data_IF_145854269469
#
_entry.id   IF_145854269469
#
_cell.length_a   1.000
_cell.length_b   1.000
_cell.length_c   1.000
_cell.angle_alpha   90.00
_cell.angle_beta   90.00
_cell.angle_gamma   90.00
#
_symmetry.space_group_name_H-M   'P 1'
#
loop_
_entity.id
_entity.type
_entity.pdbx_description
1 polymer ?
#
# COMPACT_ATOMS: atom_id res chain seq x y z
N UNK A 1 -8.40 -4.31 4.46
CA UNK A 1 -6.97 -4.38 5.04
C UNK A 1 -6.88 -5.33 6.46
N UNK A 2 -5.66 -6.09 7.01
CA UNK A 2 -5.57 -6.78 7.67
C UNK A 2 -3.99 -6.44 8.46
N UNK A 3 -3.58 -5.98 9.82
CA UNK A 3 -2.50 -5.70 10.35
C UNK A 3 -2.72 -6.67 11.59
N UNK A 4 -0.74 -7.13 10.87
CA UNK A 4 -0.31 -7.97 12.61
C UNK A 4 0.57 -7.51 12.73
N UNK A 5 1.03 -6.71 13.98
CA UNK A 5 1.80 -5.80 14.25
C UNK A 5 2.76 -7.09 15.64
N UNK A 6 3.82 -7.46 15.48
CA UNK A 6 4.54 -7.93 16.89
C UNK A 6 5.78 -7.73 16.89
N UNK A 7 6.25 -6.28 16.32
CA UNK A 7 7.09 -5.53 16.82
C UNK A 7 6.89 -4.00 17.53
N UNK A 8 8.12 -4.25 18.30
CA UNK A 8 7.90 -3.60 19.34
C UNK A 8 8.72 -2.07 19.02
N UNK A 9 7.89 -1.31 18.86
CA UNK A 9 8.65 0.38 18.40
C UNK A 9 8.52 0.81 17.25
N UNK A 10 7.44 -0.01 16.55
CA UNK A 10 7.43 -0.08 15.20
C UNK A 10 5.77 0.09 14.75
N UNK A 11 4.92 0.92 14.29
CA UNK A 11 4.08 0.71 13.99
C UNK A 11 3.53 1.12 12.51
N UNK A 12 2.35 0.66 11.96
CA UNK A 12 1.98 0.53 10.59
C UNK A 12 0.82 1.78 11.07
N UNK A 13 0.89 3.22 10.20
CA UNK A 13 0.24 4.04 10.04
C UNK A 13 -0.75 4.18 9.48
N UNK A 14 -0.73 3.62 8.40
CA UNK A 14 -1.57 3.54 6.93
C UNK A 14 -0.78 3.55 5.37
N UNK A 15 -2.04 3.46 4.71
CA UNK A 15 -1.50 3.53 3.20
C UNK A 15 -2.46 4.14 2.58
N UNK A 16 -1.80 4.79 1.05
CA UNK A 16 -2.68 5.42 0.24
C UNK A 16 -2.13 4.77 -1.06
N UNK A 17 -2.83 5.18 -2.23
CA UNK A 17 -2.65 4.91 -3.07
C UNK A 17 -2.24 6.13 -4.31
N UNK A 18 -1.03 5.73 -4.30
CA UNK A 18 -0.46 7.42 -5.67
C UNK A 18 -0.77 6.57 -6.90
N UNK A 19 -1.41 8.08 -7.75
CA UNK A 19 -1.12 7.89 -9.32
C UNK A 19 -1.01 9.06 -10.02
N UNK A 20 0.37 8.75 -10.87
CA UNK A 20 0.28 9.66 -12.09
C UNK A 20 0.83 9.16 -12.84
N UNK A 21 1.94 9.01 -13.56
CA UNK A 21 2.13 8.00 -14.73
C UNK A 21 1.98 6.53 -14.50
N UNK A 22 2.12 5.94 -13.39
CA UNK A 22 1.90 4.59 -12.71
C UNK A 22 0.83 4.65 -11.15
N UNK A 23 0.47 3.61 -11.48
CA UNK A 23 -0.24 2.98 -9.81
C UNK A 23 0.94 2.44 -8.79
N UNK A 24 0.77 2.97 -7.93
CA UNK A 24 1.57 2.63 -6.61
C UNK A 24 0.87 2.77 -5.50
N UNK A 25 1.04 1.51 -3.95
CA UNK A 25 0.58 1.92 -3.26
C UNK A 25 1.84 2.03 -1.89
N UNK A 26 1.38 2.68 -0.98
CA UNK A 26 2.43 3.23 -0.18
C UNK A 26 2.10 2.79 1.23
N UNK A 27 2.44 1.99 2.05
CA UNK A 27 2.46 1.43 2.81
C UNK A 27 3.13 2.97 4.04
N UNK A 28 3.18 3.64 4.94
CA UNK A 28 3.32 4.45 5.79
C UNK A 28 3.45 3.60 7.19
N UNK A 29 5.03 3.87 7.76
CA UNK A 29 4.82 3.54 9.10
C UNK A 29 5.68 4.44 10.18
N UNK A 30 5.27 4.69 11.57
CA UNK A 30 5.96 5.39 12.31
C UNK A 30 6.65 4.72 13.26
N UNK A 31 7.94 5.18 14.23
CA UNK A 31 8.86 4.67 14.98
C UNK A 31 9.84 4.08 14.37
N UNK A 32 10.95 3.32 14.64
CA UNK A 32 11.99 3.03 14.63
C UNK A 32 12.27 1.92 13.32
N UNK A 33 12.59 2.22 12.15
CA UNK A 33 12.87 1.03 11.22
C UNK A 33 14.66 0.88 11.05
N UNK A 34 15.53 0.89 11.96
CA UNK A 34 16.49 0.26 12.48
C UNK A 34 16.52 -0.96 12.01
N UNK A 35 17.19 -1.77 11.33
CA UNK A 35 17.25 -3.25 11.77
C UNK A 35 16.49 -3.79 10.73
N UNK A 36 15.32 -3.28 10.38
CA UNK A 36 13.97 -3.85 10.00
C UNK A 36 14.03 -4.07 8.48
N UNK A 37 13.76 -5.57 8.16
CA UNK A 37 13.49 -5.67 6.34
C UNK A 37 11.83 -5.54 6.18
N UNK A 38 11.65 -5.29 4.70
CA UNK A 38 10.84 -5.14 4.24
C UNK A 38 10.51 -5.80 3.16
N UNK A 39 9.65 -6.59 2.93
CA UNK A 39 9.55 -7.98 2.00
C UNK A 39 7.81 -7.50 1.20
N UNK A 40 7.70 -7.90 -0.30
CA UNK A 40 6.95 -8.03 -0.54
C UNK A 40 6.85 -8.86 -2.04
N UNK A 41 5.94 -9.69 -2.55
CA UNK A 41 6.17 -10.81 -3.45
C UNK A 41 7.46 -11.00 -3.99
N UNK A 42 8.50 -11.19 -3.09
CA UNK A 42 9.66 -11.43 -3.26
C UNK A 42 10.62 -10.83 -2.93
N UNK A 43 10.19 -9.34 -3.33
CA UNK A 43 11.36 -7.97 -3.51
C UNK A 43 11.27 -7.81 -2.12
N UNK A 44 12.48 -7.12 -1.74
CA UNK A 44 13.09 -6.74 -0.40
C UNK A 44 13.20 -5.09 -1.58
N UNK A 45 12.22 -3.71 0.01
CA UNK A 45 11.93 -2.97 -0.24
C UNK A 45 13.12 -2.05 0.72
N UNK A 46 13.69 -0.35 0.28
CA UNK A 46 13.81 0.31 1.37
C UNK A 46 13.06 1.12 1.75
N UNK A 47 12.77 1.62 2.84
CA UNK A 47 11.78 2.48 3.39
C UNK A 47 12.22 3.94 3.45
N UNK A 48 11.58 5.04 3.36
CA UNK A 48 11.90 6.63 2.76
C UNK A 48 11.55 7.11 4.00
N UNK A 49 11.85 8.26 4.16
CA UNK A 49 11.97 9.29 5.52
C UNK A 49 11.11 10.15 4.69
N UNK A 50 9.78 10.29 5.44
CA UNK A 50 8.84 11.55 4.93
C UNK A 50 7.99 12.11 6.05
N UNK A 51 8.12 13.08 6.04
CA UNK A 51 7.37 14.09 7.42
C UNK A 51 7.16 13.29 8.87
N UNK A 52 8.55 13.03 8.87
CA UNK A 52 8.26 12.49 10.66
C UNK A 52 7.91 10.64 10.49
N UNK A 53 7.29 10.47 9.25
CA UNK A 53 7.19 9.11 8.88
C UNK A 53 8.48 7.82 8.01
N UNK A 54 8.16 7.06 7.95
CA UNK A 54 8.78 6.25 6.55
C UNK A 54 7.43 5.59 5.93
N UNK A 55 7.76 5.70 4.66
CA UNK A 55 6.97 4.34 3.82
C UNK A 55 7.90 3.35 2.99
N UNK A 56 7.10 2.30 2.27
CA UNK A 56 7.44 1.28 1.35
C UNK A 56 6.59 1.93 0.16
N UNK A 57 7.13 1.99 -0.90
CA UNK A 57 5.91 2.03 -2.26
C UNK A 57 6.37 0.89 -2.51
N UNK A 58 5.34 0.41 -3.52
CA UNK A 58 5.27 -0.98 -4.05
C UNK A 58 4.33 -0.31 -5.70
N UNK A 59 5.66 -0.15 -6.66
CA UNK A 59 4.90 0.90 -7.86
C UNK A 59 4.38 -0.45 -9.17
N UNK A 60 4.28 -0.18 -10.22
CA UNK A 60 3.91 -0.51 -11.48
C UNK A 60 3.14 -1.45 -10.99
N UNK A 61 1.70 -1.43 -9.99
CA UNK A 61 0.89 -1.83 -10.33
C UNK A 61 -0.26 -1.52 -11.44
N UNK A 62 -0.39 -2.85 -11.96
CA UNK A 62 -1.21 -3.14 -13.40
C UNK A 62 -2.52 -2.61 -13.01
N UNK A 63 -3.22 -1.95 -14.04
CA UNK A 63 -4.99 -1.58 -13.99
C UNK A 63 -5.85 -3.15 -13.67
N UNK A 64 -5.30 -4.23 -14.30
CA UNK A 64 -6.18 -5.21 -14.06
C UNK A 64 -5.81 -6.01 -12.97
N UNK A 65 -4.67 -5.48 -12.39
CA UNK A 65 -4.43 -6.10 -10.57
C UNK A 65 -5.10 -5.20 -9.47
N UNK A 66 -5.96 -3.94 -10.01
CA UNK A 66 -6.45 -3.35 -9.13
C UNK A 66 -7.03 -3.84 -7.85
N UNK A 67 -7.53 -5.28 -7.91
CA UNK A 67 -7.94 -5.84 -7.05
C UNK A 67 -7.22 -6.62 -6.32
N UNK A 68 -5.67 -6.95 -6.64
CA UNK A 68 -5.43 -7.36 -5.97
C UNK A 68 -4.47 -7.23 -4.65
N UNK A 69 -4.91 -8.18 -3.50
CA UNK A 69 -4.59 -7.99 -1.94
C UNK A 69 -2.75 -7.98 -2.38
N UNK A 70 -2.09 -7.09 -1.56
CA UNK A 70 -0.17 -7.06 -1.36
C UNK A 70 -0.03 -7.30 0.09
N UNK A 71 0.41 -8.37 0.59
CA UNK A 71 1.22 -8.74 1.94
C UNK A 71 2.36 -7.87 1.68
N UNK A 72 2.73 -6.68 2.64
CA UNK A 72 4.41 -6.60 3.43
C UNK A 72 4.23 -7.36 4.49
N UNK A 73 5.45 -7.84 4.34
CA UNK A 73 6.39 -8.25 6.04
C UNK A 73 7.17 -7.52 6.15
N UNK A 74 7.01 -6.91 7.71
CA UNK A 74 8.30 -6.34 8.16
C UNK A 74 9.07 -7.55 9.12
N UNK A 75 10.34 -7.44 9.03
CA UNK A 75 10.83 -8.58 10.04
C UNK A 75 12.03 -7.49 10.40
N UNK A 76 11.97 -7.29 11.86
CA UNK A 76 13.30 -7.12 12.63
C UNK A 76 14.24 -7.92 13.14
N UNK A 77 15.51 -7.09 13.64
CA UNK A 77 16.54 -7.86 14.13
C UNK A 77 16.47 -9.17 15.02
N UNK A 78 15.32 -8.93 15.38
CA UNK A 78 14.69 -10.38 16.36
C UNK A 78 14.02 -11.68 16.18
N UNK A 79 13.83 -10.86 14.70
CA UNK A 79 12.73 -12.13 14.46
C UNK A 79 11.54 -11.82 14.03
N UNK A 80 11.27 -10.72 15.11
CA UNK A 80 9.41 -10.23 15.24
C UNK A 80 9.04 -9.85 13.45
N UNK A 81 7.75 -10.25 13.27
CA UNK A 81 7.13 -9.81 11.98
C UNK A 81 6.03 -8.59 12.67
N UNK A 82 6.16 -7.43 11.41
CA UNK A 82 5.00 -6.93 11.01
C UNK A 82 4.02 -7.21 9.99
N UNK A 83 2.88 -7.42 9.65
CA UNK A 83 2.61 -7.59 9.06
C UNK A 83 1.02 -6.80 8.40
N UNK A 84 1.11 -6.33 6.55
CA UNK A 84 0.06 -5.48 6.37
C UNK A 84 -0.33 -6.24 4.70
N UNK A 85 -1.81 -6.51 4.89
CA UNK A 85 -2.59 -7.31 3.98
C UNK A 85 -3.44 -5.82 3.60
N UNK A 86 -2.90 -5.26 2.43
CA UNK A 86 -3.75 -4.33 1.53
C UNK A 86 -3.56 -4.29 0.02
N UNK A 87 -4.43 -3.59 -0.53
CA UNK A 87 -4.23 -3.59 -2.21
C UNK A 87 -5.30 -2.11 -2.89
N UNK A 88 -4.94 -1.50 -3.92
CA UNK A 88 -5.25 -0.13 -4.57
C UNK A 88 -6.86 0.05 -4.19
N UNK A 89 -7.90 -1.21 -4.30
CA UNK A 89 -9.29 -1.37 -4.21
C UNK A 89 -9.47 -1.06 -2.85
N UNK A 90 -8.49 -1.31 -1.78
CA UNK A 90 -9.26 -0.99 -0.61
C UNK A 90 -9.29 0.35 -0.14
N UNK A 91 -8.59 0.98 -0.45
CA UNK A 91 -7.87 3.15 -0.65
C UNK A 91 -9.22 3.50 -1.77
N UNK A 92 -9.32 3.03 -2.85
CA UNK A 92 -10.54 3.33 -3.60
C UNK A 92 -12.01 3.07 -3.17
N UNK A 93 -12.57 2.08 -2.61
CA UNK A 93 -13.74 2.24 -2.00
C UNK A 93 -13.71 2.80 -0.78
N UNK A 94 -12.73 3.14 -0.02
CA UNK A 94 -12.64 4.03 1.47
C UNK A 94 -12.99 5.48 1.07
N UNK A 95 -12.34 5.81 -0.06
CA UNK A 95 -12.47 7.38 -0.41
C UNK A 95 -13.61 7.50 -1.48
N UNK A 96 -14.08 6.69 -1.91
CA UNK A 96 -15.23 7.11 -2.63
C UNK A 96 -16.38 7.26 -1.74
N UNK A 97 -16.55 6.91 -0.50
CA UNK A 97 -17.35 7.12 0.87
C UNK A 97 -16.97 8.53 1.32
N UNK A 98 -15.86 8.48 1.28
CA UNK A 98 -15.21 10.28 1.63
C UNK A 98 -14.80 10.91 0.89
N UNK A 99 -15.00 11.31 0.00
CA UNK A 99 -13.74 12.11 -0.91
C UNK A 99 -14.44 13.07 -1.43
N UNK A 100 -14.14 13.87 -1.94
CA UNK A 100 -14.67 15.28 -3.07
C UNK A 100 -15.26 14.65 -3.89
N UNK A 101 -16.44 14.88 -5.00
CA UNK A 101 -16.88 14.84 -6.19
C UNK A 101 -15.81 14.48 -7.17
N UNK A 102 -14.82 15.61 -7.61
CA UNK A 102 -13.66 15.25 -7.98
C UNK A 102 -12.68 14.21 -7.74
N UNK A 103 -12.62 14.25 -6.37
CA UNK A 103 -11.73 12.48 -6.16
C UNK A 103 -12.74 11.13 -6.33
N UNK A 104 -13.51 11.64 -6.14
CA UNK A 104 -14.44 10.36 -6.41
C UNK A 104 -14.94 10.19 -7.81
N UNK A 105 -14.91 11.15 -8.48
CA UNK A 105 -15.02 10.59 -10.15
C UNK A 105 -13.39 10.22 -10.68
N UNK A 106 -12.45 10.42 -10.29
CA UNK A 106 -11.10 10.28 -10.65
C UNK A 106 -11.35 8.33 -9.87
N UNK A 107 -11.36 8.28 -8.91
CA UNK A 107 -11.44 6.95 -8.23
C UNK A 107 -12.73 5.94 -9.40
N UNK A 108 -13.80 6.40 -9.69
CA UNK A 108 -14.64 5.77 -10.45
C UNK A 108 -13.69 5.68 -11.79
N UNK A 109 -13.72 6.22 -12.43
CA UNK A 109 -12.69 6.43 -13.84
C UNK A 109 -11.40 5.42 -13.92
N UNK A 110 -10.73 5.28 -12.34
CA UNK A 110 -9.70 4.05 -12.10
C UNK A 110 -10.72 2.98 -12.04
N UNK A 111 -11.51 2.61 -11.71
CA UNK A 111 -12.45 1.16 -11.23
C UNK A 111 -12.86 1.15 -12.85
N UNK A 112 -13.39 1.89 -13.49
CA UNK A 112 -13.11 1.42 -14.81
C UNK A 112 -12.62 0.80 -15.73
N UNK A 113 -10.96 1.87 -15.56
CA UNK A 113 -10.01 1.31 -16.16
C UNK A 113 -9.55 0.02 -15.86
N UNK A 114 -9.50 -0.59 -14.75
CA UNK A 114 -9.46 -1.81 -13.88
C UNK A 114 -10.65 -2.39 -14.92
N UNK A 115 -11.68 -2.67 -14.45
CA UNK A 115 -12.45 -3.51 -15.57
C UNK A 115 -12.29 -3.82 -17.01
N UNK A 116 -12.27 -2.54 -17.59
CA UNK A 116 -11.98 -2.63 -19.16
C UNK A 116 -10.21 -3.49 -19.04
N UNK A 117 -9.47 -2.72 -18.57
CA UNK A 117 -8.01 -3.88 -18.77
C UNK A 117 -8.13 -5.19 -18.06
N UNK A 118 -8.62 -5.52 -17.02
CA UNK A 118 -9.29 -6.73 -16.81
C UNK A 118 -9.93 -7.51 -17.70
N UNK A 119 -10.92 -7.14 -18.53
CA UNK A 119 -12.14 -7.88 -19.97
C UNK A 119 -10.79 -8.26 -20.75
N UNK A 120 -9.88 -7.49 -21.25
CA UNK A 120 -8.98 -8.02 -22.24
C UNK A 120 -7.80 -8.67 -21.95
N UNK A 121 -7.34 -8.69 -20.37
CA UNK A 121 -6.07 -9.51 -19.85
C UNK A 121 -6.43 -10.97 -20.02
#
# INVERSE_FOLDING_TARGET
MTVTDKISGLSFYGASLVYRDRIAVRYYFTGDVTGCTFTANGNTYTPVAKDGMYYIEIADILPQNLDQQITLTVTDASGNDLTVTYGPMNYIVRMNEKGSVELQNLLKALYNYHLAAKAVA
#
